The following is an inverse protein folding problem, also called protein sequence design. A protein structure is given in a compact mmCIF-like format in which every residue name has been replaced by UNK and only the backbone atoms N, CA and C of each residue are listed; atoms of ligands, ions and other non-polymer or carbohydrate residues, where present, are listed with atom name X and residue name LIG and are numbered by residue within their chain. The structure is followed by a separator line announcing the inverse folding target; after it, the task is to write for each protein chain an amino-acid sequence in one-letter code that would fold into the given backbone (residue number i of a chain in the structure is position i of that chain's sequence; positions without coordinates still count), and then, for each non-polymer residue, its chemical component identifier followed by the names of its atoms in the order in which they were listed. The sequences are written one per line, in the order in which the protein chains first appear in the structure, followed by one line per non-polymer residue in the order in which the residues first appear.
data_IF_405653735411
#
_entry.id   IF_405653735411
#
_cell.length_a   1.000
_cell.length_b   1.000
_cell.length_c   1.000
_cell.angle_alpha   90.00
_cell.angle_beta   90.00
_cell.angle_gamma   90.00
#
_symmetry.space_group_name_H-M   'P 1'
#
loop_
_entity.id
_entity.type
_entity.pdbx_description
1 polymer ?
#
# COMPACT_ATOMS: atom_id res chain seq x y z
N UNK A 1 -26.53 -13.20 25.04
CA UNK A 1 -25.65 -12.59 25.59
C UNK A 1 -24.90 -12.13 23.94
N UNK A 2 -25.30 -10.92 23.70
CA UNK A 2 -24.86 -10.18 22.38
C UNK A 2 -23.00 -10.50 21.80
N UNK A 3 -22.42 -11.99 21.17
CA UNK A 3 -21.39 -11.35 21.23
C UNK A 3 -20.86 -9.82 20.90
N UNK A 4 -19.79 -9.96 21.89
CA UNK A 4 -19.10 -8.36 21.33
C UNK A 4 -18.11 -8.45 20.37
N UNK A 5 -18.23 -8.04 19.36
CA UNK A 5 -17.56 -7.82 17.90
C UNK A 5 -16.14 -7.19 18.06
N UNK A 6 -15.36 -7.99 18.36
CA UNK A 6 -13.75 -7.89 18.54
C UNK A 6 -13.52 -7.21 16.95
N UNK A 7 -13.36 -5.87 16.82
CA UNK A 7 -12.76 -5.51 15.24
C UNK A 7 -11.12 -4.95 15.47
N UNK A 8 -10.65 -4.70 14.12
CA UNK A 8 -9.52 -3.68 14.23
C UNK A 8 -10.33 -2.51 12.88
N UNK A 9 -9.48 -1.91 13.45
CA UNK A 9 -9.90 -0.11 12.87
C UNK A 9 -8.80 0.14 11.86
N UNK A 10 -8.67 -0.88 10.55
CA UNK A 10 -8.11 -0.54 8.65
C UNK A 10 -7.74 0.56 8.66
N UNK A 11 -7.02 1.13 8.22
CA UNK A 11 -6.97 2.45 7.90
C UNK A 11 -5.78 2.42 6.33
N UNK A 12 -6.72 2.71 5.17
CA UNK A 12 -5.81 3.07 3.99
C UNK A 12 -5.72 4.44 3.72
N UNK A 13 -4.18 5.00 3.36
CA UNK A 13 -4.09 6.13 3.30
C UNK A 13 -3.83 6.36 1.41
N UNK A 14 -5.39 6.92 0.85
CA UNK A 14 -4.90 6.70 -0.77
C UNK A 14 -4.44 7.92 -0.89
N UNK A 15 -4.57 8.40 -2.58
CA UNK A 15 -3.80 9.96 -3.06
C UNK A 15 -4.99 10.99 -2.82
N UNK A 16 -5.99 10.21 -2.85
CA UNK A 16 -7.19 11.77 -3.06
C UNK A 16 -8.28 11.82 -1.43
N UNK A 17 -8.05 10.11 -0.82
CA UNK A 17 -8.87 10.24 0.09
C UNK A 17 -8.16 9.13 1.59
N UNK A 18 -8.48 9.02 2.73
CA UNK A 18 -8.59 8.46 3.57
C UNK A 18 -9.52 7.12 3.67
N UNK A 19 -9.22 6.23 3.42
CA UNK A 19 -11.05 5.02 3.70
C UNK A 19 -10.21 4.70 5.59
N UNK A 20 -11.15 4.18 5.93
CA UNK A 20 -11.04 3.59 7.12
C UNK A 20 -12.53 2.90 7.38
N UNK A 21 -12.24 1.62 7.72
CA UNK A 21 -12.97 0.14 8.31
C UNK A 21 -12.72 -0.65 9.26
N UNK A 22 -13.88 -1.21 9.74
CA UNK A 22 -14.05 -1.60 11.05
C UNK A 22 -13.73 -3.32 10.66
N UNK A 23 -12.67 -4.07 10.70
CA UNK A 23 -12.96 -5.72 10.29
C UNK A 23 -12.79 -6.32 11.37
N UNK A 24 -13.58 -7.31 10.84
CA UNK A 24 -13.39 -8.36 12.29
C UNK A 24 -12.65 -9.44 11.87
N UNK A 25 -12.27 -10.57 12.84
CA UNK A 25 -10.93 -11.55 13.01
C UNK A 25 -11.31 -12.59 11.88
N UNK A 26 -12.60 -12.33 10.97
CA UNK A 26 -12.97 -13.25 10.27
C UNK A 26 -12.71 -12.45 8.79
N UNK A 27 -12.50 -11.43 8.77
CA UNK A 27 -12.21 -10.50 7.60
C UNK A 27 -13.98 -9.94 6.99
N UNK A 28 -14.80 -10.05 7.97
CA UNK A 28 -15.85 -9.41 7.52
C UNK A 28 -16.01 -7.92 7.83
N UNK A 29 -16.20 -6.60 6.83
CA UNK A 29 -15.93 -5.61 7.20
C UNK A 29 -17.69 -5.39 7.53
N UNK A 30 -17.68 -4.64 8.74
CA UNK A 30 -18.68 -4.21 9.63
C UNK A 30 -19.49 -2.61 8.98
N UNK A 31 -18.51 -1.85 9.09
CA UNK A 31 -18.55 -0.58 8.49
C UNK A 31 -17.59 0.02 8.13
N UNK A 32 -17.47 0.85 6.86
CA UNK A 32 -16.46 1.28 6.24
C UNK A 32 -16.45 2.83 5.68
N UNK A 33 -15.69 3.51 5.91
CA UNK A 33 -16.24 5.29 4.88
C UNK A 33 -14.61 5.74 4.27
N UNK A 34 -15.18 6.48 3.91
CA UNK A 34 -14.14 7.30 2.81
C UNK A 34 -14.30 8.98 2.85
N UNK A 35 -12.85 9.36 3.34
CA UNK A 35 -12.84 10.86 4.16
C UNK A 35 -11.95 11.75 2.75
N UNK A 36 -12.86 12.33 1.80
CA UNK A 36 -11.83 13.11 0.70
C UNK A 36 -10.71 13.95 1.71
N UNK A 37 -9.48 14.28 1.40
CA UNK A 37 -8.41 15.28 1.23
C UNK A 37 -8.38 16.15 0.22
N UNK A 38 -8.08 17.25 0.37
CA UNK A 38 -7.48 18.57 -0.68
C UNK A 38 -5.88 18.02 -0.33
N UNK A 39 -5.32 18.21 -1.16
CA UNK A 39 -3.87 18.21 -1.64
C UNK A 39 -3.40 19.94 -1.31
N UNK A 40 -3.18 20.36 -0.31
CA UNK A 40 -2.67 22.08 -0.89
C UNK A 40 -1.46 22.12 -1.32
N UNK A 41 -1.97 23.21 -1.72
CA UNK A 41 -0.46 23.44 -3.17
C UNK A 41 1.03 24.03 -2.14
N UNK A 42 0.59 24.22 -0.97
CA UNK A 42 2.16 23.84 0.10
C UNK A 42 2.90 23.18 0.53
N UNK A 43 2.57 21.68 -0.37
CA UNK A 43 3.19 20.26 -0.15
C UNK A 43 2.52 19.81 1.44
N UNK A 44 1.71 20.14 2.21
CA UNK A 44 1.66 19.93 3.63
C UNK A 44 0.48 18.82 3.92
N UNK A 45 0.58 18.09 2.46
CA UNK A 45 -0.78 17.23 2.69
C UNK A 45 -0.87 16.24 3.91
N UNK A 46 0.52 15.54 4.28
CA UNK A 46 0.01 14.74 5.46
C UNK A 46 -0.47 15.06 6.65
N UNK A 47 -0.20 16.41 7.08
CA UNK A 47 -1.03 17.65 7.79
C UNK A 47 -2.60 17.01 8.36
N UNK A 48 -2.88 16.80 6.60
CA UNK A 48 -4.50 16.79 6.57
C UNK A 48 -4.56 14.96 6.79
N UNK A 49 -4.14 14.54 7.04
CA UNK A 49 -4.59 12.58 7.20
C UNK A 49 -4.67 12.58 8.63
N UNK A 50 -4.21 13.05 9.81
CA UNK A 50 -4.58 12.64 11.36
C UNK A 50 -6.23 13.95 11.32
N UNK A 51 -6.50 14.85 10.75
CA UNK A 51 -7.53 15.00 10.65
C UNK A 51 -8.68 14.05 9.74
N UNK A 52 -8.31 13.69 8.78
CA UNK A 52 -9.57 12.75 7.92
C UNK A 52 -9.64 11.44 8.90
N UNK A 53 -8.72 11.09 9.32
CA UNK A 53 -8.33 10.10 10.34
C UNK A 53 -9.52 10.06 11.23
N UNK A 54 -9.65 11.22 11.96
CA UNK A 54 -10.72 11.71 12.84
C UNK A 54 -11.87 12.13 12.11
N UNK A 55 -11.98 12.68 11.51
CA UNK A 55 -13.33 12.57 10.58
C UNK A 55 -14.06 11.04 9.82
N UNK A 56 -12.50 9.64 9.53
CA UNK A 56 -13.69 8.89 9.42
C UNK A 56 -14.19 8.07 10.92
N UNK A 57 -13.02 8.36 12.09
CA UNK A 57 -13.86 7.54 13.16
C UNK A 57 -15.12 8.00 13.81
N UNK A 58 -15.24 9.43 13.71
CA UNK A 58 -16.97 9.99 13.68
C UNK A 58 -17.57 9.32 12.83
N UNK A 59 -17.54 9.22 11.28
CA UNK A 59 -18.43 8.83 10.71
C UNK A 59 -18.55 7.29 10.69
N UNK A 60 -17.66 6.72 10.94
CA UNK A 60 -17.83 5.25 11.03
C UNK A 60 -19.03 4.35 12.16
N UNK A 61 -19.91 4.17 11.05
CA UNK A 61 -21.17 4.13 11.91
C UNK A 61 -21.34 2.41 11.89
N UNK A 62 -22.04 2.67 13.38
CA UNK A 62 -21.98 1.27 14.23
C UNK A 62 -23.38 0.72 13.74
N UNK A 63 -24.23 -0.42 13.41
CA UNK A 63 -25.47 -0.55 12.51
C UNK A 63 -26.21 -0.60 14.58
N UNK A 64 -27.34 0.12 14.09
CA UNK A 64 -27.82 0.30 15.31
C UNK A 64 -28.40 -1.21 16.48
N UNK A 65 -28.44 -2.15 15.81
CA UNK A 65 -28.32 -3.71 16.23
C UNK A 65 -27.22 -4.05 17.09
N UNK A 66 -25.69 -3.48 16.60
CA UNK A 66 -24.74 -4.20 17.44
C UNK A 66 -24.65 -3.14 18.23
N UNK A 67 -24.04 -3.62 19.50
CA UNK A 67 -23.12 -3.60 20.27
C UNK A 67 -21.97 -2.34 19.89
N UNK A 68 -21.43 -1.57 20.73
CA UNK A 68 -20.31 -0.73 20.40
C UNK A 68 -19.17 -1.16 19.96
N UNK A 69 -18.66 -1.75 18.94
CA UNK A 69 -17.65 -2.18 18.56
C UNK A 69 -16.23 -2.14 19.41
N UNK A 70 -15.58 -3.29 19.60
CA UNK A 70 -14.37 -3.26 20.53
C UNK A 70 -13.29 -3.74 19.85
N UNK A 71 -12.68 -2.04 19.37
CA UNK A 71 -11.54 -2.08 18.70
C UNK A 71 -10.26 -2.48 19.56
N UNK A 72 -9.53 -3.32 18.75
CA UNK A 72 -8.29 -3.98 19.25
C UNK A 72 -7.24 -3.74 19.36
N UNK A 73 -7.14 -3.38 17.55
CA UNK A 73 -5.73 -2.42 17.17
C UNK A 73 -6.65 -1.16 16.05
N UNK A 74 -5.50 -0.58 15.61
CA UNK A 74 -5.15 0.10 14.45
C UNK A 74 -4.46 -0.81 13.37
N UNK A 75 -4.54 -0.69 12.21
CA UNK A 75 -3.40 -1.16 11.15
C UNK A 75 -3.63 0.19 10.01
N UNK A 76 -2.50 0.40 9.61
CA UNK A 76 -2.20 1.31 9.20
C UNK A 76 -1.22 0.91 7.54
N UNK A 77 -2.43 0.99 6.46
CA UNK A 77 -1.63 1.35 5.11
C UNK A 77 -1.66 2.25 4.13
N UNK A 78 -1.08 2.52 3.48
CA UNK A 78 -0.79 3.46 2.45
C UNK A 78 -0.34 3.92 1.47
N UNK A 79 -0.63 4.47 0.52
CA UNK A 79 -0.11 5.28 -1.49
C UNK A 79 1.61 5.39 -1.22
N UNK A 80 2.11 4.18 -1.43
CA UNK A 80 3.47 3.52 -1.65
C UNK A 80 4.69 4.31 -1.48
N UNK A 81 5.72 4.75 -2.64
CA UNK A 81 6.98 5.64 -2.63
C UNK A 81 6.41 7.23 -2.22
N UNK A 82 4.77 7.48 -1.29
CA UNK A 82 5.29 9.07 -1.03
C UNK A 82 6.48 9.33 0.22
N UNK A 83 6.88 10.02 0.32
CA UNK A 83 7.75 10.44 1.15
C UNK A 83 7.38 11.75 2.14
N UNK A 84 7.50 11.87 3.32
CA UNK A 84 7.01 13.16 4.65
C UNK A 84 8.30 13.10 5.48
N UNK A 85 8.63 14.17 5.51
CA UNK A 85 9.27 14.61 6.49
C UNK A 85 8.69 14.89 7.80
N UNK A 86 9.15 15.19 9.31
CA UNK A 86 8.83 15.23 10.69
C UNK A 86 7.88 16.18 10.64
N UNK A 87 8.06 17.62 9.45
CA UNK A 87 7.07 18.56 9.48
C UNK A 87 5.34 18.12 8.61
N UNK A 88 6.09 17.66 7.86
CA UNK A 88 4.82 17.16 7.05
C UNK A 88 4.44 17.90 6.13
N UNK A 89 5.96 18.21 5.63
CA UNK A 89 6.22 18.38 3.81
C UNK A 89 6.34 16.92 3.31
N UNK A 90 5.49 16.99 2.03
CA UNK A 90 4.96 15.81 1.31
C UNK A 90 5.46 15.92 -0.07
N UNK A 91 6.12 14.67 -0.68
CA UNK A 91 6.42 14.68 -1.77
C UNK A 91 5.64 13.22 -2.29
N UNK A 92 4.33 13.03 -3.12
CA UNK A 92 3.81 12.10 -3.35
C UNK A 92 4.52 11.72 -3.74
N UNK A 93 3.70 10.49 -4.11
CA UNK A 93 4.56 9.02 -5.32
C UNK A 93 4.43 9.24 -6.69
N UNK A 94 3.24 10.14 -7.13
CA UNK A 94 2.60 10.33 -8.39
C UNK A 94 3.55 11.60 -8.99
N UNK A 95 3.93 12.56 -7.81
CA UNK A 95 4.73 13.73 -8.39
C UNK A 95 6.00 13.74 -9.08
N UNK A 96 6.31 14.31 -10.30
CA UNK A 96 7.20 13.99 -10.79
C UNK A 96 7.83 12.29 -11.46
N UNK A 97 8.25 12.03 -12.86
CA UNK A 97 8.35 10.79 -13.12
C UNK A 97 9.92 10.65 -12.28
N UNK A 98 10.02 9.67 -12.34
CA UNK A 98 11.47 8.43 -11.29
C UNK A 98 12.87 9.18 -12.68
N UNK A 99 12.16 9.26 -13.54
CA UNK A 99 13.09 10.02 -14.70
C UNK A 99 13.66 11.38 -14.70
N UNK A 100 13.22 12.14 -13.63
CA UNK A 100 13.77 13.61 -13.99
C UNK A 100 15.27 13.96 -12.79
N UNK A 101 15.92 12.89 -12.89
CA UNK A 101 16.92 12.69 -11.98
C UNK A 101 18.25 12.08 -13.07
N UNK A 102 19.06 13.02 -13.22
CA UNK A 102 20.18 12.74 -13.98
C UNK A 102 21.31 12.09 -13.35
N UNK A 103 21.17 10.50 -14.00
CA UNK A 103 22.15 9.95 -13.91
C UNK A 103 23.74 9.53 -14.46
N UNK A 104 23.37 11.12 -14.78
CA UNK A 104 25.10 11.40 -15.98
C UNK A 104 26.54 10.90 -15.01
N UNK A 105 26.66 10.87 -13.93
CA UNK A 105 27.67 10.70 -13.19
C UNK A 105 27.38 9.41 -12.36
N UNK A 106 26.58 8.34 -12.61
CA UNK A 106 26.59 7.59 -11.82
C UNK A 106 27.35 6.12 -12.33
N UNK A 107 27.75 5.14 -11.54
CA UNK A 107 28.08 3.79 -12.11
C UNK A 107 27.00 3.05 -12.61
N UNK A 108 27.14 1.73 -13.70
CA UNK A 108 26.40 1.15 -14.24
C UNK A 108 25.62 0.19 -12.62
N UNK A 109 26.02 0.04 -11.86
CA UNK A 109 25.46 -0.76 -10.68
C UNK A 109 24.66 0.10 -10.30
N UNK A 110 24.99 1.36 -9.56
CA UNK A 110 24.64 2.42 -9.31
C UNK A 110 23.32 2.70 -9.65
N UNK A 111 23.67 2.81 -11.49
CA UNK A 111 22.05 2.94 -11.97
C UNK A 111 20.95 2.02 -11.75
N UNK A 112 21.47 0.88 -12.01
CA UNK A 112 20.70 -0.42 -11.91
C UNK A 112 20.27 -0.57 -9.95
N UNK A 113 20.69 -0.15 -9.17
CA UNK A 113 20.18 -0.21 -7.85
C UNK A 113 19.40 0.73 -7.95
N UNK A 114 19.23 1.66 -8.52
CA UNK A 114 18.49 3.19 -8.91
C UNK A 114 17.19 2.53 -9.63
N UNK A 115 17.09 1.87 -10.42
CA UNK A 115 16.43 1.30 -11.45
C UNK A 115 15.21 0.24 -10.48
N UNK A 116 15.81 -0.57 -9.62
CA UNK A 116 14.90 -1.14 -9.43
C UNK A 116 14.57 -0.83 -7.54
N UNK A 117 15.29 0.31 -7.02
CA UNK A 117 14.46 1.03 -5.78
C UNK A 117 13.11 1.49 -6.07
N UNK A 118 11.71 1.09 -5.36
CA UNK A 118 10.77 1.77 -5.28
C UNK A 118 10.94 3.14 -4.36
N UNK A 119 12.06 3.52 -3.05
CA UNK A 119 12.19 4.59 -2.99
C UNK A 119 13.47 5.55 -3.26
N UNK A 120 14.62 4.77 -3.73
CA UNK A 120 15.67 5.95 -3.53
C UNK A 120 15.69 6.58 -4.72
N UNK A 121 14.88 6.44 -6.07
CA UNK A 121 14.75 7.65 -6.41
C UNK A 121 13.79 8.69 -6.21
N UNK A 122 12.93 8.94 -5.25
CA UNK A 122 12.05 10.01 -4.59
C UNK A 122 13.01 9.94 -3.23
N UNK A 123 13.84 9.41 -3.02
CA UNK A 123 14.42 9.90 -1.48
C UNK A 123 15.49 11.32 -2.01
N UNK A 124 16.08 10.93 -3.35
CA UNK A 124 16.84 11.57 -4.26
C UNK A 124 16.42 12.65 -4.37
N UNK A 125 15.34 12.49 -5.04
CA UNK A 125 14.36 13.83 -5.63
C UNK A 125 13.88 15.08 -4.24
N UNK A 126 13.46 14.18 -3.32
CA UNK A 126 13.18 14.91 -2.14
C UNK A 126 14.35 15.85 -1.36
N UNK A 127 15.53 15.24 -1.57
CA UNK A 127 16.73 15.80 -1.31
C UNK A 127 17.08 16.87 -1.91
N UNK A 128 16.96 16.76 -3.48
CA UNK A 128 16.97 17.98 -4.12
C UNK A 128 16.11 19.03 -4.87
N UNK A 129 14.79 18.70 -4.71
CA UNK A 129 13.65 19.76 -4.58
C UNK A 129 13.60 20.50 -2.70
N UNK A 130 13.47 19.82 -1.79
CA UNK A 130 13.13 20.43 -0.59
C UNK A 130 14.66 20.54 0.08
N UNK A 131 15.31 20.79 -0.61
CA UNK A 131 17.00 20.67 0.20
C UNK A 131 16.50 21.20 1.75
N UNK A 132 16.38 22.11 1.69
CA UNK A 132 16.34 22.96 3.53
C UNK A 132 15.78 21.96 4.36
N UNK A 133 14.40 21.35 3.52
CA UNK A 133 13.81 20.47 4.62
C UNK A 133 14.35 19.31 4.70
N UNK A 134 15.24 18.51 3.72
CA UNK A 134 15.63 17.23 3.68
C UNK A 134 17.00 17.68 4.67
N UNK A 135 17.82 18.33 4.64
CA UNK A 135 18.79 18.87 5.74
C UNK A 135 18.29 19.03 7.63
N UNK A 136 17.22 19.62 7.45
CA UNK A 136 16.62 20.13 9.30
C UNK A 136 15.78 18.78 9.56
N UNK A 137 14.91 18.07 8.53
CA UNK A 137 14.30 16.32 9.53
C UNK A 137 15.78 15.71 9.90
N UNK A 138 14.90 14.89 10.67
CA UNK A 138 15.62 13.73 11.27
C UNK A 138 15.82 12.72 10.37
N UNK A 139 13.85 12.56 10.36
CA UNK A 139 13.54 11.23 9.53
C UNK A 139 12.56 11.64 8.43
N UNK A 140 12.63 10.70 7.24
CA UNK A 140 11.92 10.65 6.07
C UNK A 140 11.21 9.51 6.26
N UNK A 141 9.99 9.47 6.56
CA UNK A 141 8.76 8.17 6.24
C UNK A 141 7.79 8.22 4.80
N UNK A 142 7.83 6.97 5.01
CA UNK A 142 6.40 6.67 3.81
C UNK A 142 5.33 7.60 3.91
N UNK A 143 4.10 7.48 3.60
CA UNK A 143 3.04 8.08 4.08
C UNK A 143 2.44 7.14 5.17
N UNK A 144 2.24 5.91 5.05
CA UNK A 144 2.16 5.22 6.35
C UNK A 144 2.78 5.27 7.54
N UNK A 145 3.62 5.19 7.38
CA UNK A 145 4.73 5.47 8.61
C UNK A 145 4.88 7.00 9.34
N UNK A 146 4.54 8.08 8.64
CA UNK A 146 4.50 9.21 8.86
C UNK A 146 3.43 9.41 10.10
N UNK A 147 2.41 8.64 9.53
CA UNK A 147 1.16 8.66 10.16
C UNK A 147 1.12 8.07 11.57
N UNK A 148 1.20 6.29 11.42
CA UNK A 148 2.24 5.54 12.63
C UNK A 148 3.26 6.38 13.30
N UNK A 149 3.94 7.02 13.04
CA UNK A 149 4.77 8.30 14.23
C UNK A 149 3.72 9.22 14.88
N UNK A 150 2.98 9.63 13.88
CA UNK A 150 2.17 10.62 14.55
C UNK A 150 1.19 10.36 15.68
N UNK A 151 1.01 8.92 15.60
CA UNK A 151 -0.24 8.43 16.56
C UNK A 151 0.23 7.52 17.53
N UNK A 152 2.06 6.98 17.85
CA UNK A 152 2.57 6.32 18.34
C UNK A 152 4.06 7.39 19.16
N UNK A 153 4.34 8.21 17.85
CA UNK A 153 6.13 8.89 18.70
C UNK A 153 7.16 7.78 17.70
N UNK A 154 6.58 6.87 17.65
CA UNK A 154 7.81 5.45 17.00
C UNK A 154 8.06 5.67 15.35
N UNK A 155 9.38 6.01 15.23
CA UNK A 155 9.75 6.17 13.92
C UNK A 155 10.12 4.60 13.36
N UNK A 156 9.65 4.21 12.19
CA UNK A 156 9.95 2.75 11.59
C UNK A 156 9.80 2.72 10.26
N UNK A 157 10.57 2.18 9.34
CA UNK A 157 9.76 1.85 8.31
C UNK A 157 9.95 0.28 8.01
N UNK A 158 8.54 0.02 7.28
CA UNK A 158 7.67 -1.28 7.14
C UNK A 158 8.36 -2.30 6.04
N UNK A 159 9.14 -2.89 6.31
CA UNK A 159 9.66 -4.10 5.28
C UNK A 159 8.68 -5.43 4.94
N UNK A 160 7.87 -5.46 3.95
CA UNK A 160 6.90 -6.42 3.65
C UNK A 160 7.44 -7.84 4.00
N UNK A 161 8.60 -7.98 3.33
CA UNK A 161 9.41 -9.30 3.42
C UNK A 161 10.64 -9.22 3.42
N UNK A 162 12.04 -9.91 4.15
CA UNK A 162 13.13 -9.38 4.27
C UNK A 162 13.98 -8.94 2.64
N UNK A 163 13.55 -9.62 1.38
CA UNK A 163 14.08 -9.49 0.18
C UNK A 163 13.63 -8.33 -0.54
N UNK A 164 12.94 -7.27 0.22
CA UNK A 164 12.56 -6.00 -0.32
C UNK A 164 13.44 -4.85 0.17
N UNK A 165 14.39 -5.36 1.02
CA UNK A 165 15.84 -4.58 0.88
C UNK A 165 16.19 -3.77 -0.27
N UNK A 166 16.41 -5.06 -0.97
CA UNK A 166 16.92 -4.74 -2.04
C UNK A 166 15.98 -3.58 -2.99
N UNK A 167 14.63 -3.87 -2.70
CA UNK A 167 13.81 -2.84 -3.80
C UNK A 167 13.53 -1.22 -3.05
N UNK A 168 14.00 -1.44 -1.46
CA UNK A 168 13.73 -0.01 -0.99
C UNK A 168 15.32 0.67 -0.78
N UNK A 169 16.01 0.29 0.16
CA UNK A 169 17.30 0.63 -0.06
C UNK A 169 18.35 -0.37 1.06
N UNK A 170 19.65 -0.08 1.49
CA UNK A 170 20.44 -0.50 1.92
C UNK A 170 21.24 1.05 2.34
N UNK A 171 22.40 0.44 3.50
CA UNK A 171 23.30 1.24 4.10
C UNK A 171 24.47 1.62 3.16
N UNK A 172 25.31 0.77 2.31
CA UNK A 172 26.16 0.94 1.32
C UNK A 172 25.09 2.01 -0.20
N UNK A 173 24.19 1.23 -0.46
CA UNK A 173 23.49 2.71 -1.03
C UNK A 173 23.16 3.77 -1.32
N UNK A 174 22.76 3.70 0.02
CA UNK A 174 22.45 5.28 0.62
C UNK A 174 23.64 6.06 0.79
N UNK A 175 24.78 5.45 1.21
CA UNK A 175 26.04 6.03 1.12
C UNK A 175 26.79 6.64 -0.10
N UNK A 176 26.63 5.88 -1.11
CA UNK A 176 26.68 5.92 -2.53
C UNK A 176 25.92 6.93 -2.70
N UNK A 177 25.10 7.15 -2.72
CA UNK A 177 24.20 8.48 -2.97
C UNK A 177 24.56 9.44 -2.20
N UNK A 178 25.09 9.64 -1.12
CA UNK A 178 25.24 10.53 -0.08
C UNK A 178 24.32 11.19 0.84
N UNK A 179 23.40 10.05 1.01
CA UNK A 179 22.39 9.90 1.75
C UNK A 179 22.92 9.14 3.31
N UNK A 180 22.52 10.25 4.38
CA UNK A 180 22.68 9.87 5.82
C UNK A 180 21.67 9.17 6.55
N UNK A 181 22.35 7.41 6.29
CA UNK A 181 21.64 6.48 6.86
C UNK A 181 20.61 6.42 8.14
N UNK A 182 21.12 7.63 8.75
CA UNK A 182 20.17 7.97 10.18
C UNK A 182 18.59 8.53 9.55
N UNK A 183 18.86 9.15 8.12
CA UNK A 183 17.41 10.01 7.60
C UNK A 183 16.24 9.06 7.78
N UNK A 184 16.72 7.85 7.04
CA UNK A 184 15.68 7.04 7.24
C UNK A 184 15.30 5.91 8.93
N UNK A 185 14.08 5.18 9.57
CA UNK A 185 14.09 4.54 10.24
C UNK A 185 14.08 3.29 10.26
N UNK A 186 14.66 2.97 10.79
CA UNK A 186 14.90 1.31 11.26
C UNK A 186 13.99 0.73 10.65
N UNK A 187 14.29 -0.85 9.73
CA UNK A 187 13.40 -1.17 9.33
C UNK A 187 12.53 -2.34 10.65
N UNK A 188 11.05 -2.44 10.24
CA UNK A 188 10.64 -3.73 11.19
C UNK A 188 9.59 -4.18 10.01
N UNK A 189 9.14 -5.45 10.39
CA UNK A 189 8.52 -6.51 10.12
C UNK A 189 7.02 -6.07 9.74
N UNK A 190 6.49 -6.81 8.41
CA UNK A 190 5.05 -6.53 8.32
C UNK A 190 4.45 -7.09 9.57
N UNK A 191 3.61 -5.91 10.24
CA UNK A 191 2.52 -6.60 11.46
C UNK A 191 3.23 -6.15 12.66
N UNK A 192 4.87 -5.70 12.52
CA UNK A 192 5.06 -4.86 13.74
C UNK A 192 3.95 -4.17 14.46
N UNK A 193 4.54 -4.00 15.73
CA UNK A 193 3.54 -3.86 16.87
C UNK A 193 4.24 -2.29 17.18
N UNK A 194 4.10 -0.99 16.60
CA UNK A 194 4.54 0.34 16.98
C UNK A 194 4.44 0.93 18.35
N UNK A 195 3.71 0.15 19.28
CA UNK A 195 3.11 0.86 20.65
C UNK A 195 1.43 0.86 20.13
N UNK A 196 1.19 1.58 21.44
CA UNK A 196 -0.10 1.95 21.96
C UNK A 196 -0.11 3.54 21.13
N UNK A 197 -1.63 3.85 20.93
CA UNK A 197 -1.76 5.61 20.74
C UNK A 197 -1.21 6.35 21.89
N UNK A 198 -0.93 7.40 21.44
CA UNK A 198 -0.57 8.24 22.84
C UNK A 198 -2.02 8.74 23.39
N UNK A 199 -1.75 9.14 24.82
CA UNK A 199 -2.99 9.43 25.42
C UNK A 199 -3.55 11.07 24.24
N UNK A 200 -2.80 11.34 24.07
CA UNK A 200 -3.38 12.86 23.42
C UNK A 200 -3.69 12.30 22.15
N UNK A 201 -3.33 11.38 21.33
CA UNK A 201 -4.07 11.06 20.44
C UNK A 201 -5.39 9.88 20.62
N UNK A 202 -4.87 9.21 21.57
CA UNK A 202 -6.76 8.47 21.86
C UNK A 202 -7.93 9.66 22.70
N UNK A 203 -7.50 10.50 23.24
CA UNK A 203 -8.75 12.12 23.56
C UNK A 203 -9.47 12.85 22.22
N UNK A 204 -8.20 12.99 21.61
CA UNK A 204 -8.24 13.58 20.16
C UNK A 204 -9.11 13.08 19.09
N UNK A 205 -8.68 11.35 19.10
CA UNK A 205 -9.34 10.76 18.14
C UNK A 205 -11.08 9.88 18.39
N UNK A 206 -10.95 10.11 19.88
CA UNK A 206 -12.06 9.27 20.79
C UNK A 206 -12.00 7.80 20.62
N UNK A 207 -10.53 7.14 20.50
CA UNK A 207 -10.64 6.09 20.72
C UNK A 207 -10.26 5.50 21.77
N UNK A 208 -9.80 4.20 22.58
CA UNK A 208 -9.42 3.52 23.15
C UNK A 208 -7.94 3.68 23.14
N UNK A 209 -7.07 3.14 23.79
CA UNK A 209 -5.57 3.09 24.31
C UNK A 209 -5.28 1.52 23.77
N UNK A 210 -4.69 1.53 22.15
CA UNK A 210 -5.14 0.25 21.62
C UNK A 210 -3.35 -0.01 20.87
N UNK A 211 -2.97 -1.09 20.41
CA UNK A 211 -1.84 -0.86 19.97
C UNK A 211 -1.98 -0.64 18.04
N UNK A 212 -1.05 -0.06 17.52
CA UNK A 212 -0.92 0.54 16.25
C UNK A 212 -0.41 -0.29 15.67
N UNK A 213 -0.57 -1.29 14.20
CA UNK A 213 0.21 -2.36 13.93
C UNK A 213 0.84 -1.97 12.49
N UNK A 214 1.93 -1.79 12.40
CA UNK A 214 2.52 -1.94 10.71
C UNK A 214 1.91 -2.90 9.92
N UNK A 215 1.70 -1.99 8.52
CA UNK A 215 1.50 -2.62 7.09
C UNK A 215 1.92 -2.17 6.17
N UNK A 216 2.12 -0.71 5.90
CA UNK A 216 2.80 -0.21 5.09
C UNK A 216 2.24 -0.09 4.10
N UNK A 217 2.53 -0.62 2.35
CA UNK A 217 2.43 0.24 1.22
C UNK A 217 0.70 -0.35 0.57
N UNK A 218 0.12 0.01 0.49
CA UNK A 218 -1.17 -0.13 0.45
C UNK A 218 -1.33 -1.13 -0.96
N UNK A 219 -0.42 -1.41 -1.54
CA UNK A 219 -0.39 -2.58 -2.75
C UNK A 219 -0.14 -3.86 -1.99
N UNK A 220 0.79 -4.00 -0.66
CA UNK A 220 0.85 -5.11 0.21
C UNK A 220 -0.41 -5.46 0.68
N UNK A 221 -1.47 -4.50 1.54
CA UNK A 221 -2.50 -4.50 2.08
C UNK A 221 -3.40 -5.85 1.19
N UNK A 222 -3.30 -4.89 -0.48
CA UNK A 222 -4.28 -5.15 -1.27
C UNK A 222 -4.22 -6.70 -1.92
N UNK A 223 -2.53 -7.09 -2.20
CA UNK A 223 -2.46 -8.52 -2.43
C UNK A 223 -3.02 -9.27 -1.10
N UNK A 224 -2.86 -9.04 0.32
CA UNK A 224 -3.07 -9.59 0.98
C UNK A 224 -4.70 -10.01 1.02
N UNK A 225 -5.69 -8.49 0.66
CA UNK A 225 -6.72 -8.71 0.97
C UNK A 225 -7.54 -9.29 0.25
N UNK A 226 -6.86 -9.20 -1.49
CA UNK A 226 -6.99 -9.89 -2.53
C UNK A 226 -6.78 -11.48 -2.73
N UNK A 227 -5.77 -11.74 -1.92
CA UNK A 227 -5.54 -13.75 -1.36
C UNK A 227 -4.84 -13.38 -2.32
N UNK A 228 -3.60 -12.21 -3.40
CA UNK A 228 -2.74 -12.54 -4.59
C UNK A 228 -1.58 -12.61 -3.29
N UNK A 229 -1.49 -13.81 -2.68
CA UNK A 229 -0.33 -14.31 -1.36
C UNK A 229 -0.09 -15.75 -2.20
N UNK A 230 -0.54 -16.73 -3.24
CA UNK A 230 -0.13 -18.04 -2.69
C UNK A 230 0.15 -18.30 -4.96
N UNK A 231 1.29 -18.91 -5.02
CA UNK A 231 2.02 -19.14 -6.23
C UNK A 231 0.35 -19.34 -7.67
N UNK A 232 0.34 -18.52 -8.66
CA UNK A 232 -1.08 -18.93 -9.48
C UNK A 232 -2.31 -18.34 -8.95
N UNK A 233 -2.09 -16.90 -8.18
CA UNK A 233 -3.34 -16.49 -7.59
C UNK A 233 -2.83 -15.00 -8.35
N UNK A 234 -3.69 -14.33 -8.91
CA UNK A 234 -3.34 -12.89 -9.73
C UNK A 234 -4.35 -11.81 -9.55
N UNK A 235 -4.37 -10.94 -9.11
CA UNK A 235 -5.16 -9.56 -9.17
C UNK A 235 -5.39 -8.60 -9.73
N UNK A 236 -6.62 -7.84 -9.81
CA UNK A 236 -6.53 -6.41 -10.82
C UNK A 236 -7.18 -5.03 -9.79
N UNK A 237 -6.01 -4.71 -9.01
CA UNK A 237 -6.34 -3.47 -8.53
C UNK A 237 -6.67 -1.85 -9.29
N UNK A 238 -8.41 -1.79 -9.36
CA UNK A 238 -8.87 -0.64 -10.51
C UNK A 238 -9.02 0.77 -9.43
N UNK A 239 -8.15 1.50 -9.29
CA UNK A 239 -7.86 2.30 -8.82
C UNK A 239 -8.16 3.78 -9.54
N UNK A 240 -6.83 4.91 -8.96
CA UNK A 240 -7.35 5.80 -9.76
C UNK A 240 -5.94 5.38 -11.10
N UNK A 241 -5.14 5.15 -10.48
CA UNK A 241 -4.07 4.12 -11.41
C UNK A 241 -4.63 2.44 -11.16
N UNK A 242 -4.22 2.16 -12.15
CA UNK A 242 -4.71 0.03 -12.06
C UNK A 242 -3.63 -0.71 -12.11
N UNK A 243 -3.57 -2.17 -11.23
CA UNK A 243 -2.14 -2.82 -10.79
C UNK A 243 -2.64 -4.51 -11.29
N UNK A 244 -2.31 -4.76 -12.25
CA UNK A 244 -2.12 -6.25 -11.92
C UNK A 244 -0.65 -7.07 -11.39
N UNK A 245 -1.38 -7.40 -10.80
CA UNK A 245 -0.49 -8.24 -9.82
C UNK A 245 -0.69 -10.16 -10.10
N UNK A 246 0.47 -10.26 -10.24
CA UNK A 246 0.64 -12.39 -10.43
C UNK A 246 1.57 -12.62 -9.56
N UNK A 247 1.01 -13.37 -8.87
CA UNK A 247 1.85 -14.24 -8.00
C UNK A 247 2.75 -15.72 -8.20
N UNK A 248 3.62 -15.41 -8.61
CA UNK A 248 4.44 -16.72 -9.09
C UNK A 248 5.65 -17.33 -7.72
N UNK A 249 6.08 -18.62 -8.09
CA UNK A 249 6.99 -19.03 -7.23
C UNK A 249 8.50 -19.01 -8.18
N UNK A 250 8.43 -18.55 -8.97
CA UNK A 250 9.77 -18.16 -9.90
C UNK A 250 10.19 -16.65 -10.10
N UNK A 251 11.30 -16.15 -10.31
CA UNK A 251 11.37 -14.94 -10.21
C UNK A 251 11.53 -14.64 -11.69
N UNK A 252 10.98 -14.11 -12.45
CA UNK A 252 11.23 -13.57 -13.93
C UNK A 252 10.92 -12.11 -14.50
N UNK A 253 12.13 -11.73 -14.77
CA UNK A 253 12.42 -9.93 -15.08
C UNK A 253 12.30 -9.96 -16.58
N UNK A 254 11.36 -8.94 -17.13
CA UNK A 254 10.86 -8.58 -18.26
C UNK A 254 10.45 -7.15 -18.59
N UNK A 255 10.48 -6.71 -19.68
CA UNK A 255 9.98 -5.29 -19.90
C UNK A 255 8.97 -4.60 -19.95
N UNK A 256 8.49 -3.89 -19.55
CA UNK A 256 7.35 -3.39 -18.97
C UNK A 256 6.14 -4.87 -17.26
N UNK A 257 7.25 -5.06 -16.91
CA UNK A 257 6.81 -5.63 -15.68
C UNK A 257 7.91 -5.59 -14.37
N UNK A 258 7.05 -5.14 -13.37
CA UNK A 258 8.00 -4.68 -11.75
C UNK A 258 7.99 -6.26 -11.51
N UNK A 259 8.90 -7.04 -10.58
CA UNK A 259 9.18 -7.82 -10.16
C UNK A 259 9.60 -7.32 -8.88
N UNK A 260 8.82 -7.90 -7.55
CA UNK A 260 8.80 -7.21 -6.26
C UNK A 260 8.79 -8.66 -5.87
N UNK A 261 9.49 -9.17 -4.62
CA UNK A 261 9.25 -10.10 -3.75
C UNK A 261 7.82 -10.23 -3.33
N UNK A 262 7.31 -11.18 -2.90
CA UNK A 262 5.79 -11.82 -2.64
C UNK A 262 5.99 -11.48 -0.94
N UNK A 263 4.84 -11.29 -0.34
CA UNK A 263 4.43 -11.07 1.16
C UNK A 263 4.77 -12.64 1.81
N UNK A 264 4.69 -13.45 0.65
CA UNK A 264 5.12 -15.16 1.36
C UNK A 264 6.06 -15.28 0.89
N UNK A 265 7.35 -15.71 1.57
CA UNK A 265 8.34 -16.10 1.43
C UNK A 265 8.81 -17.12 0.56
N UNK A 266 9.90 -16.76 -0.20
CA UNK A 266 9.92 -17.71 -1.80
C UNK A 266 9.06 -17.35 -3.01
N UNK A 267 7.99 -16.93 -2.98
CA UNK A 267 7.32 -16.38 -3.97
C UNK A 267 7.71 -14.45 -4.34
N UNK A 268 7.22 -14.46 -5.56
CA UNK A 268 7.63 -13.24 -5.80
C UNK A 268 6.23 -12.50 -7.07
N UNK A 269 5.69 -11.23 -6.85
CA UNK A 269 5.26 -10.62 -7.36
C UNK A 269 5.38 -10.22 -8.89
N UNK A 270 4.87 -10.45 -9.71
CA UNK A 270 4.90 -9.99 -11.34
C UNK A 270 4.15 -8.94 -11.34
N UNK A 271 4.26 -6.98 -11.70
CA UNK A 271 2.95 -6.32 -11.13
C UNK A 271 3.41 -5.68 -12.83
N UNK A 272 2.09 -5.49 -13.48
CA UNK A 272 2.03 -4.65 -14.84
C UNK A 272 1.16 -3.27 -14.11
N UNK A 273 1.97 -2.06 -14.33
CA UNK A 273 0.71 -0.62 -13.47
C UNK A 273 0.57 -0.16 -14.95
N UNK A 274 -0.81 0.62 -14.53
CA UNK A 274 -1.18 1.08 -15.59
C UNK A 274 -1.51 3.08 -14.88
N UNK A 275 -0.12 3.55 -14.90
CA UNK A 275 -0.66 5.19 -14.47
C UNK A 275 -1.63 5.59 -14.58
N UNK A 276 -2.62 6.70 -13.51
CA UNK A 276 -3.65 6.85 -13.95
C UNK A 276 -4.62 6.46 -14.99
N UNK A 277 -4.72 5.51 -15.53
CA UNK A 277 -6.03 4.53 -15.68
C UNK A 277 -7.26 5.09 -15.57
N UNK A 278 -7.98 5.58 -14.70
CA UNK A 278 -9.26 6.00 -13.98
C UNK A 278 -9.42 7.76 -15.16
N UNK A 279 -8.21 8.26 -15.47
CA UNK A 279 -8.21 9.35 -16.39
C UNK A 279 -8.10 9.04 -17.72
N UNK A 280 -8.21 8.07 -18.51
CA UNK A 280 -7.90 7.43 -19.71
C UNK A 280 -9.37 7.27 -20.21
N UNK A 281 -9.64 7.40 -21.45
CA UNK A 281 -10.92 7.32 -22.32
C UNK A 281 -11.30 5.45 -21.82
N UNK A 282 -12.13 5.21 -21.71
CA UNK A 282 -12.93 3.98 -21.24
C UNK A 282 -12.22 2.77 -22.05
N UNK A 283 -12.38 2.71 -23.33
CA UNK A 283 -11.76 1.49 -24.49
C UNK A 283 -10.60 1.79 -24.51
N UNK A 284 -8.95 2.42 -23.84
CA UNK A 284 -8.17 2.55 -23.97
C UNK A 284 -7.49 1.99 -22.72
N UNK A 285 -8.41 1.72 -22.03
CA UNK A 285 -8.09 2.01 -20.24
C UNK A 285 -8.27 -0.13 -20.69
N UNK A 286 -9.51 -0.33 -21.19
CA UNK A 286 -9.70 -1.59 -21.11
C UNK A 286 -8.68 -2.18 -21.73
N UNK A 287 -7.69 -1.68 -22.79
CA UNK A 287 -7.09 -2.45 -23.97
C UNK A 287 -5.54 -2.58 -23.42
N UNK A 288 -5.31 -1.23 -22.35
CA UNK A 288 -4.37 -1.35 -21.71
C UNK A 288 -4.11 -2.70 -20.37
N UNK A 289 -5.30 -2.68 -19.55
CA UNK A 289 -5.56 -3.43 -19.17
C UNK A 289 -4.98 -5.59 -19.51
N UNK A 290 -6.24 -5.61 -20.98
CA UNK A 290 -5.82 -6.49 -21.46
C UNK A 290 -4.16 -6.79 -21.96
N UNK A 291 -3.71 -5.70 -22.36
CA UNK A 291 -2.58 -6.01 -22.73
C UNK A 291 -1.23 -6.38 -21.64
N UNK A 292 -1.83 -6.00 -20.45
CA UNK A 292 -1.28 -6.10 -19.35
C UNK A 292 -1.40 -7.86 -18.89
N UNK A 293 -2.11 -8.26 -19.07
CA UNK A 293 -2.86 -9.28 -18.72
C UNK A 293 -2.28 -10.35 -19.82
N UNK A 294 -2.05 -9.98 -20.76
CA UNK A 294 -1.72 -11.27 -22.32
C UNK A 294 0.24 -10.93 -21.76
N UNK A 295 0.33 -9.90 -21.92
CA UNK A 295 2.04 -9.82 -21.18
C UNK A 295 2.01 -10.55 -19.95
N UNK A 296 1.32 -10.57 -19.08
CA UNK A 296 2.01 -11.56 -17.96
C UNK A 296 1.68 -12.89 -18.45
N UNK A 297 0.67 -13.50 -19.16
CA UNK A 297 0.10 -14.34 -19.31
C UNK A 297 1.13 -15.44 -20.16
N UNK A 298 1.64 -14.29 -21.35
CA UNK A 298 2.95 -14.76 -22.26
C UNK A 298 4.11 -15.18 -21.01
N UNK A 299 4.62 -14.17 -20.50
CA UNK A 299 5.39 -14.55 -19.42
C UNK A 299 5.35 -15.96 -18.61
N UNK A 300 3.66 -16.00 -18.23
CA UNK A 300 3.77 -17.76 -17.40
C UNK A 300 4.22 -18.68 -18.49
N UNK A 301 3.48 -19.02 -19.70
CA UNK A 301 3.77 -19.82 -20.53
C UNK A 301 5.23 -19.75 -21.13
N UNK A 302 6.04 -18.99 -21.47
CA UNK A 302 7.27 -19.24 -21.51
C UNK A 302 8.34 -19.82 -20.36
N UNK A 303 8.01 -19.49 -19.19
CA UNK A 303 8.30 -20.09 -17.80
C UNK A 303 7.96 -21.34 -17.50
N UNK A 304 6.94 -21.80 -17.80
CA UNK A 304 6.03 -23.27 -17.72
C UNK A 304 5.57 -23.18 -16.60
N UNK A 305 5.23 -21.80 -16.24
CA UNK A 305 3.87 -21.21 -15.51
C UNK A 305 2.50 -21.52 -15.66
N UNK A 306 1.45 -22.23 -14.67
CA UNK A 306 -0.27 -21.86 -15.23
C UNK A 306 -0.32 -20.47 -15.10
N UNK A 307 -1.35 -20.28 -16.01
CA UNK A 307 -1.81 -18.96 -15.81
C UNK A 307 -2.98 -19.02 -15.54
N UNK A 308 -3.30 -18.11 -14.60
CA UNK A 308 -4.75 -18.65 -14.07
C UNK A 308 -6.01 -18.20 -14.80
N UNK A 309 -7.18 -19.01 -14.96
CA UNK A 309 -8.45 -18.96 -15.26
C UNK A 309 -9.65 -17.94 -14.86
N UNK A 310 -9.36 -17.31 -13.50
CA UNK A 310 -10.12 -16.37 -12.85
C UNK A 310 -8.73 -15.11 -12.00
N UNK A 311 -9.60 -13.95 -12.19
CA UNK A 311 -9.02 -12.79 -12.22
C UNK A 311 -9.42 -11.99 -10.84
N UNK A 312 -9.23 -11.93 -9.60
CA UNK A 312 -9.82 -11.14 -8.34
C UNK A 312 -9.41 -9.43 -8.50
N UNK A 313 -11.10 -8.84 -8.93
CA UNK A 313 -10.63 -7.30 -9.33
C UNK A 313 -11.19 -6.79 -7.60
N UNK A 314 -10.21 -6.00 -7.47
CA UNK A 314 -10.89 -4.40 -6.37
C UNK A 314 -10.62 -3.09 -6.81
N UNK A 315 -11.06 -2.59 -5.89
CA UNK A 315 -10.69 -1.44 -6.00
C UNK A 315 -12.34 -0.21 -6.67
N UNK A 316 -12.02 1.14 -6.29
CA UNK A 316 -13.20 1.98 -6.82
C UNK A 316 -13.73 1.90 -8.07
N UNK A 317 -13.09 1.75 -9.51
CA UNK A 317 -13.54 1.28 -10.86
C UNK A 317 -14.50 -0.17 -10.68
N UNK A 318 -14.43 -0.85 -9.86
CA UNK A 318 -15.29 -2.34 -9.91
C UNK A 318 -16.40 -1.78 -9.51
N UNK A 319 -16.89 -0.68 -8.46
CA UNK A 319 -18.15 -0.09 -8.55
C UNK A 319 -19.00 -0.16 -9.84
N UNK A 320 -18.31 0.59 -10.68
CA UNK A 320 -19.31 0.92 -12.08
C UNK A 320 -19.26 -0.22 -13.08
N UNK A 321 -20.50 -0.83 -12.84
CA UNK A 321 -21.11 -1.75 -13.36
C UNK A 321 -20.76 -2.27 -14.76
N UNK A 322 -21.26 -0.39 -15.47
CA UNK A 322 -20.62 -0.66 -16.92
C UNK A 322 -19.63 -0.72 -17.72
N UNK A 323 -18.44 -0.17 -16.96
CA UNK A 323 -17.39 -0.38 -17.76
C UNK A 323 -17.08 -1.70 -16.94
N UNK A 324 -17.47 -2.16 -15.43
CA UNK A 324 -16.99 -3.62 -15.63
C UNK A 324 -17.18 -5.02 -15.97
N UNK A 325 -18.34 -4.61 -16.19
CA UNK A 325 -19.37 -5.55 -17.55
C UNK A 325 -18.60 -5.47 -18.65
N UNK A 326 -18.09 -3.85 -19.55
CA UNK A 326 -17.36 -4.41 -20.47
C UNK A 326 -15.72 -5.03 -20.44
N UNK A 327 -15.16 -4.73 -19.28
CA UNK A 327 -13.71 -5.21 -19.23
C UNK A 327 -13.99 -6.73 -19.04
N UNK A 328 -14.97 -7.23 -18.33
CA UNK A 328 -15.31 -8.68 -17.85
C UNK A 328 -15.77 -9.55 -19.26
N UNK A 329 -16.28 -8.59 -19.79
CA UNK A 329 -16.71 -9.50 -21.63
C UNK A 329 -15.47 -9.55 -22.59
N UNK A 330 -14.30 -8.35 -22.37
CA UNK A 330 -13.27 -8.77 -23.32
C UNK A 330 -12.28 -9.77 -22.56
N UNK A 331 -12.47 -9.38 -21.33
CA UNK A 331 -11.75 -11.28 -20.55
C UNK A 331 -11.96 -12.43 -20.72
N UNK A 332 -13.31 -12.47 -20.68
CA UNK A 332 -14.14 -13.85 -21.18
C UNK A 332 -14.01 -14.22 -22.83
N UNK A 333 -13.62 -13.11 -23.85
CA UNK A 333 -13.07 -13.77 -25.06
C UNK A 333 -11.58 -14.30 -24.55
N UNK A 334 -10.86 -13.86 -24.00
CA UNK A 334 -9.89 -14.61 -23.81
C UNK A 334 -9.73 -16.17 -22.56
N UNK A 335 -10.81 -16.21 -22.23
CA UNK A 335 -11.10 -17.66 -21.44
C UNK A 335 -10.75 -17.09 -19.75
N UNK A 336 -10.81 -15.92 -19.70
CA UNK A 336 -10.35 -15.30 -18.26
C UNK A 336 -11.71 -15.16 -17.57
N UNK A 337 -11.65 -15.73 -16.50
CA UNK A 337 -13.26 -14.86 -15.50
C UNK A 337 -12.73 -13.81 -14.39
N UNK A 338 -13.39 -12.75 -14.89
CA UNK A 338 -12.96 -11.54 -13.99
C UNK A 338 -14.21 -11.51 -12.85
N UNK A 339 -13.91 -11.56 -11.62
CA UNK A 339 -14.79 -11.88 -10.42
C UNK A 339 -14.13 -10.35 -9.40
N UNK A 340 -15.51 -10.41 -8.68
CA UNK A 340 -15.07 -8.96 -8.01
C UNK A 340 -14.52 -9.81 -6.63
N UNK A 341 -13.88 -9.22 -5.71
CA UNK A 341 -13.08 -9.35 -4.58
C UNK A 341 -14.28 -9.54 -3.68
N UNK A 342 -14.10 -10.29 -2.12
CA UNK A 342 -14.77 -10.58 -0.79
C UNK A 342 -15.32 -9.10 -0.70
N UNK A 343 -14.56 -7.87 -0.86
CA UNK A 343 -13.82 -6.30 -0.77
C UNK A 343 -14.26 -5.24 -1.71
N UNK A 344 -14.57 -4.32 -2.22
CA UNK A 344 -14.22 -3.60 -2.75
C UNK A 344 -13.33 -2.80 -2.34
N UNK A 345 -13.04 -2.80 -1.64
CA UNK A 345 -11.69 -2.06 -0.62
C UNK A 345 -10.46 -3.02 -0.11
N UNK A 346 -9.69 -3.75 -0.98
CA UNK A 346 -9.44 -4.88 -0.44
C UNK A 346 -8.36 -4.36 0.59
N UNK A 347 -7.03 -3.44 0.34
CA UNK A 347 -6.51 -2.71 1.55
C UNK A 347 -6.89 -3.07 2.50
N UNK A 348 -8.09 -2.29 2.66
CA UNK A 348 -8.81 -2.35 4.28
C UNK A 348 -8.46 -3.64 4.91
N UNK A 349 -8.85 -5.58 4.47
CA UNK A 349 -9.04 -6.35 4.30
C UNK A 349 -7.96 -6.95 4.68
N UNK A 350 -7.31 -6.58 4.00
CA UNK A 350 -5.51 -6.76 3.76
C UNK A 350 -4.42 -6.43 5.22
N UNK A 351 -5.44 -4.98 5.71
CA UNK A 351 -4.71 -4.29 7.12
C UNK A 351 -5.07 -4.97 8.08
N UNK A 352 -6.35 -5.31 7.88
CA UNK A 352 -7.18 -6.30 8.70
C UNK A 352 -6.65 -7.50 9.23
N UNK A 353 -6.13 -8.44 8.09
CA UNK A 353 -5.67 -9.68 8.33
C UNK A 353 -4.53 -9.49 8.86
N UNK A 354 -3.62 -8.73 8.26
CA UNK A 354 -2.16 -8.63 9.37
C UNK A 354 -2.48 -8.07 10.79
N UNK A 355 -3.16 -7.09 10.99
CA UNK A 355 -3.53 -6.86 12.90
C UNK A 355 -4.10 -8.05 13.48
N UNK A 356 -4.76 -8.97 12.55
CA UNK A 356 -5.39 -10.21 13.35
C UNK A 356 -4.22 -11.07 13.52
N UNK A 357 -3.85 -11.09 12.42
CA UNK A 357 -2.01 -12.06 12.74
C UNK A 357 -1.58 -11.88 13.83
N UNK A 358 -1.40 -10.40 14.07
CA UNK A 358 0.03 -9.80 15.21
C UNK A 358 -0.75 -9.75 16.25
N UNK A 359 -2.55 -9.85 16.40
CA UNK A 359 -2.55 -10.09 18.09
C UNK A 359 -2.32 -11.25 18.46
N UNK A 360 -2.85 -12.02 17.39
CA UNK A 360 -2.04 -14.04 17.90
C UNK A 360 -1.10 -14.35 18.43
N UNK A 361 -0.29 -14.02 18.22
CA UNK A 361 1.28 -14.10 18.47
C UNK A 361 1.53 -13.63 19.44
N UNK A 362 1.87 -14.39 20.40
CA UNK A 362 2.55 -13.68 21.99
C UNK A 362 3.95 -13.28 21.73
N UNK A 363 3.56 -11.60 22.26
CA UNK A 363 4.57 -10.68 22.25
C UNK A 363 5.79 -11.22 23.15
N UNK A 364 6.68 -11.32 22.54
CA UNK A 364 8.00 -11.63 22.55
C UNK A 364 8.55 -10.37 23.88
N UNK A 365 9.59 -10.98 24.75
CA UNK A 365 10.04 -10.03 25.47
C UNK A 365 10.57 -8.60 24.62
N UNK A 366 10.18 -7.15 24.54
CA UNK A 366 10.55 -6.19 24.46
C UNK A 366 11.64 -5.58 24.56
#
# INVERSE_FOLDING_TARGET
MSESRDCVLAIDIGTTALKAGLITKNGEVISMCSVPYSAPENRFVAEGWIWALKAAVEKIAVPEALEAPHIKALAISGNGPTLVSESGLTLRWNEYPACALSLDETTPDEAREFAHSIFLPRILLFRDLISDEFEQTTHLFSGPEYLMWQLTGKAVTVLPEPRYETAYWNREVLEGFGIPTGKLPDFVELGHNCGDLTDNNCEFLGLPKVPVIAVGPDFIAGLIGTGTTKAGTICDRAGSSEGINFCVDKEIRAEGVRTLPCVTAGLWNLSVLIPNSASLPEDQRIEKVVAGIELLKTLAEQNGLAFPKQITTTGGQAKDEAWFGKKRARLEQMGIELVVGTCEDAELVGDGAVAWSALREPQGPQ
#
